data_IF_899428450914
#
_entry.id   IF_899428450914
#
_cell.length_a   1.000
_cell.length_b   1.000
_cell.length_c   1.000
_cell.angle_alpha   90.00
_cell.angle_beta   90.00
_cell.angle_gamma   90.00
#
_symmetry.space_group_name_H-M   'P 1'
#
loop_
_entity.id
_entity.type
_entity.pdbx_description
1 polymer ?
#
# COMPACT_ATOMS: atom_id res chain seq x y z
N UNK A 1 31.68 3.18 6.19
CA UNK A 1 30.53 4.45 6.19
C UNK A 1 29.80 3.89 5.49
N UNK A 2 28.46 3.30 6.18
CA UNK A 2 27.36 2.03 5.33
C UNK A 2 26.56 3.14 4.81
N UNK A 3 26.77 3.01 3.32
CA UNK A 3 25.87 3.38 2.67
C UNK A 3 24.36 3.07 2.55
N UNK A 4 23.41 3.91 3.29
CA UNK A 4 22.26 4.36 3.34
C UNK A 4 21.11 4.92 1.84
N UNK A 5 21.30 3.51 1.14
CA UNK A 5 20.72 3.54 0.03
C UNK A 5 19.16 3.59 0.79
N UNK A 6 19.07 5.17 0.38
CA UNK A 6 17.63 5.23 1.14
C UNK A 6 16.68 5.10 -0.47
N UNK A 7 15.86 3.72 -0.24
CA UNK A 7 15.27 3.18 -1.69
C UNK A 7 13.75 3.35 -1.53
N UNK A 8 13.88 4.70 -1.84
CA UNK A 8 12.67 5.34 -2.04
C UNK A 8 11.95 4.47 -3.68
N UNK A 9 11.01 4.10 -3.09
CA UNK A 9 9.88 3.01 -4.08
C UNK A 9 8.87 3.69 -4.19
N UNK A 10 8.57 3.77 -5.31
CA UNK A 10 7.02 4.62 -6.17
C UNK A 10 6.08 3.84 -4.88
N UNK A 11 5.12 4.55 -4.47
CA UNK A 11 3.82 4.27 -4.09
C UNK A 11 3.39 3.20 -4.08
N UNK A 12 2.91 3.35 -5.95
CA UNK A 12 2.77 1.91 -6.77
C UNK A 12 3.09 0.90 -6.43
N UNK A 13 4.55 0.57 -6.76
CA UNK A 13 5.06 -0.52 -6.38
C UNK A 13 5.59 -0.78 -4.87
N UNK A 14 5.35 0.11 -4.25
CA UNK A 14 5.52 -0.64 -2.72
C UNK A 14 4.17 -1.02 -2.20
N UNK A 15 2.90 -0.63 -2.88
CA UNK A 15 1.61 -1.15 -2.54
C UNK A 15 1.79 -2.93 -3.13
N UNK A 16 2.48 -2.90 -4.25
CA UNK A 16 2.30 -4.07 -5.32
C UNK A 16 3.05 -5.10 -4.59
N UNK A 17 4.67 -4.96 -3.70
CA UNK A 17 5.12 -5.49 -2.99
C UNK A 17 4.29 -6.17 -1.56
N UNK A 18 3.59 -5.47 -1.03
CA UNK A 18 3.24 -5.71 0.08
C UNK A 18 1.83 -6.29 0.02
N UNK A 19 0.75 -6.13 -1.26
CA UNK A 19 -0.19 -6.88 -1.96
C UNK A 19 0.16 -8.37 -2.18
N UNK A 20 1.50 -8.31 -3.04
CA UNK A 20 1.84 -9.95 -3.20
C UNK A 20 2.36 -10.68 -2.21
N UNK A 21 3.49 -10.07 -0.88
CA UNK A 21 3.51 -10.58 0.35
C UNK A 21 2.23 -11.02 1.16
N UNK A 22 0.76 -10.08 0.90
CA UNK A 22 -0.73 -10.83 1.39
C UNK A 22 -0.85 -11.95 0.77
N UNK A 23 -1.28 -12.05 -0.52
CA UNK A 23 -1.69 -12.93 -1.52
C UNK A 23 -0.46 -14.30 -1.20
N UNK A 24 0.93 -14.48 -1.06
CA UNK A 24 1.81 -15.35 -1.05
C UNK A 24 1.13 -16.39 0.10
N UNK A 25 0.79 -15.47 1.52
CA UNK A 25 0.48 -16.02 2.20
C UNK A 25 -1.41 -16.78 2.45
N UNK A 26 -1.95 -15.70 1.71
CA UNK A 26 -3.71 -16.38 1.62
C UNK A 26 -3.93 -15.76 0.31
N UNK A 27 -3.78 -16.43 -0.69
CA UNK A 27 -4.76 -16.42 -2.31
C UNK A 27 -5.78 -15.49 -2.26
N UNK A 28 -6.78 -15.70 -1.15
CA UNK A 28 -7.76 -14.60 -1.21
C UNK A 28 -7.82 -13.66 -0.04
N UNK A 29 -6.41 -13.09 0.39
CA UNK A 29 -6.67 -11.77 1.09
C UNK A 29 -7.07 -10.93 0.46
N UNK A 30 -7.23 -10.11 1.55
CA UNK A 30 -7.74 -8.33 0.85
C UNK A 30 -6.53 -7.62 0.50
N UNK A 31 -5.96 -7.01 -0.09
CA UNK A 31 -5.12 -6.14 -0.70
C UNK A 31 -5.89 -4.69 -0.52
N UNK A 32 -4.38 -4.05 -0.25
CA UNK A 32 -5.06 -2.36 -0.49
C UNK A 32 -5.24 -2.29 -1.70
N UNK A 33 -6.08 -0.87 -1.58
CA UNK A 33 -6.51 -0.01 -2.64
C UNK A 33 -5.66 0.78 -3.09
N UNK A 34 -5.41 0.92 -4.20
CA UNK A 34 -4.27 2.25 -5.14
C UNK A 34 -5.27 3.47 -4.75
N UNK A 35 -6.24 3.73 -5.17
CA UNK A 35 -7.02 4.51 -4.92
C UNK A 35 -6.73 5.44 -3.22
N UNK A 36 -7.37 4.13 -1.83
CA UNK A 36 -7.50 4.35 -0.77
C UNK A 36 -6.04 5.15 -0.50
N UNK A 37 -5.01 4.52 -0.78
CA UNK A 37 -3.61 4.89 -0.37
C UNK A 37 -3.06 6.25 -0.88
N UNK A 38 -3.04 6.08 -2.39
CA UNK A 38 -2.63 7.57 -2.75
C UNK A 38 -3.94 8.89 -2.10
N UNK A 39 -5.05 8.18 -1.36
CA UNK A 39 -5.60 9.23 -0.95
C UNK A 39 -5.14 9.70 0.31
N UNK A 40 -4.99 8.72 1.47
CA UNK A 40 -4.07 8.99 2.32
C UNK A 40 -2.52 9.55 2.60
N UNK A 41 -1.82 9.17 0.86
CA UNK A 41 -0.62 10.09 0.72
C UNK A 41 -0.74 11.63 0.51
N UNK A 42 -1.94 11.59 0.04
CA UNK A 42 -2.46 13.12 -0.66
C UNK A 42 -2.96 13.61 0.72
N UNK A 43 -3.04 12.78 1.87
CA UNK A 43 -4.00 13.78 3.25
C UNK A 43 -2.81 13.84 4.46
N UNK A 44 -1.68 13.50 3.97
CA UNK A 44 -0.25 12.99 4.90
C UNK A 44 -0.83 11.96 6.21
N UNK A 45 -1.47 11.28 5.52
CA UNK A 45 -2.19 9.99 6.81
C UNK A 45 -0.20 9.06 6.98
N UNK A 46 0.30 8.92 5.47
CA UNK A 46 1.18 7.87 5.61
C UNK A 46 2.61 8.78 5.13
N UNK A 47 3.40 7.80 5.57
CA UNK A 47 4.76 9.12 5.16
C UNK A 47 5.10 8.32 4.01
N UNK A 48 4.60 9.67 2.97
CA UNK A 48 4.41 9.95 1.70
C UNK A 48 5.58 10.96 1.54
N UNK A 49 6.62 11.00 0.11
CA UNK A 49 7.43 12.14 -0.32
C UNK A 49 6.65 12.58 -1.48
N UNK A 50 6.28 13.62 -1.48
CA UNK A 50 5.55 13.90 -3.14
C UNK A 50 6.63 14.75 -3.82
N UNK A 51 7.17 13.89 -5.05
CA UNK A 51 7.93 14.24 -6.05
C UNK A 51 7.37 14.34 -6.96
N UNK A 52 7.14 15.65 -7.47
CA UNK A 52 5.87 16.17 -8.25
C UNK A 52 4.73 15.49 -8.27
N UNK A 53 4.24 14.72 -9.16
CA UNK A 53 2.97 13.93 -9.17
C UNK A 53 3.06 12.81 -8.78
N UNK A 54 4.27 12.23 -8.14
CA UNK A 54 4.59 11.22 -8.20
C UNK A 54 4.80 11.16 -6.36
N UNK A 55 4.12 9.98 -5.61
CA UNK A 55 4.02 9.63 -4.74
C UNK A 55 5.62 8.72 -4.19
N UNK A 56 6.73 8.68 -3.49
CA UNK A 56 7.61 8.02 -2.81
C UNK A 56 7.45 7.65 -1.72
N UNK A 57 7.97 6.58 -1.12
CA UNK A 57 8.26 6.03 0.10
C UNK A 57 9.57 5.06 0.27
N UNK A 58 9.66 5.46 1.71
CA UNK A 58 10.86 4.67 1.56
C UNK A 58 10.64 2.90 2.56
N UNK A 59 11.69 1.72 1.89
CA UNK A 59 11.23 0.57 2.12
C UNK A 59 10.91 0.60 3.74
N UNK A 60 11.22 1.36 4.47
CA UNK A 60 11.69 1.23 6.13
C UNK A 60 10.39 1.22 6.17
N UNK A 61 9.50 2.25 5.83
CA UNK A 61 7.96 2.76 5.95
C UNK A 61 6.92 1.58 5.83
N UNK A 62 7.25 0.54 4.84
CA UNK A 62 6.24 -0.11 3.98
C UNK A 62 5.29 -0.91 5.15
N UNK A 63 5.79 -1.41 6.62
CA UNK A 63 5.51 -1.83 7.75
C UNK A 63 4.40 -0.64 8.17
N UNK A 64 4.70 0.14 8.54
CA UNK A 64 3.96 1.68 9.06
C UNK A 64 2.53 1.78 7.95
N UNK A 65 3.10 1.78 6.42
CA UNK A 65 1.69 2.05 5.54
C UNK A 65 1.59 0.84 5.97
N UNK A 66 1.35 -0.42 6.06
CA UNK A 66 0.46 -1.46 5.66
C UNK A 66 0.03 -1.77 7.11
N UNK A 67 0.16 -0.74 8.37
CA UNK A 67 -0.50 -0.55 9.59
C UNK A 67 -1.65 0.50 9.04
N UNK A 68 -1.41 1.56 8.39
CA UNK A 68 -2.29 2.82 8.51
C UNK A 68 -3.30 2.51 7.43
N UNK A 69 -3.21 1.58 6.16
CA UNK A 69 -3.78 1.68 4.97
C UNK A 69 -5.25 0.66 5.63
N UNK A 70 -6.46 1.04 5.50
CA UNK A 70 -7.39 -0.29 5.75
C UNK A 70 -7.35 -0.87 4.65
N UNK A 71 -7.56 -2.36 4.57
CA UNK A 71 -7.55 -3.14 3.74
C UNK A 71 -9.04 -2.96 2.93
N UNK A 72 -9.08 -3.19 1.48
CA UNK A 72 -9.72 -3.11 0.99
C UNK A 72 -11.24 -3.77 1.22
N UNK A 73 -12.25 -3.67 1.50
CA UNK A 73 -13.37 -4.58 1.80
C UNK A 73 -13.53 -5.24 0.95
N UNK A 74 -13.07 -7.04 1.13
CA UNK A 74 -13.57 -7.58 0.08
C UNK A 74 -15.19 -7.37 -0.19
N UNK A 75 -15.71 -7.15 -1.85
CA UNK A 75 -17.19 -7.02 -2.21
C UNK A 75 -17.12 -8.42 -1.26
N UNK A 76 -18.56 -8.41 -0.37
CA UNK A 76 -19.07 -9.54 -0.17
C UNK A 76 -20.00 -9.93 -1.40
N UNK A 77 -19.62 -11.22 -2.49
CA UNK A 77 -20.29 -11.63 -3.04
C UNK A 77 -21.42 -11.49 -3.15
N UNK A 78 -22.28 -10.42 -3.62
CA UNK A 78 -23.80 -10.29 -3.60
C UNK A 78 -24.26 -11.57 -3.23
N UNK A 79 -24.94 -11.89 -2.43
CA UNK A 79 -25.44 -13.27 -2.28
C UNK A 79 -26.76 -13.67 -3.23
N UNK A 80 -26.57 -13.87 -4.01
CA UNK A 80 -27.79 -14.01 -5.31
C UNK A 80 -29.28 -13.94 -4.60
N UNK A 81 -30.00 -12.97 -4.60
CA UNK A 81 -31.78 -12.61 -4.27
C UNK A 81 -31.96 -14.45 -4.62
N UNK A 82 -32.66 -15.36 -3.91
CA UNK A 82 -33.65 -16.41 -4.72
C UNK A 82 -34.42 -15.71 -4.85
#
# INVERSE_FOLDING_TARGET
MTEEKHDWVHLADALLELNQARLEKDATAACYAQSTAYGFAAAGRIPTERRGRAYFVRRSDLPLIASRLPLGRRRRAAVPAV
#
